data_IF_850191828409
#
_entry.id   IF_850191828409
#
_cell.length_a   1.000
_cell.length_b   1.000
_cell.length_c   1.000
_cell.angle_alpha   90.00
_cell.angle_beta   90.00
_cell.angle_gamma   90.00
#
_symmetry.space_group_name_H-M   'P 1'
#
loop_
_entity.id
_entity.type
_entity.pdbx_description
1 polymer ?
#
# COMPACT_ATOMS: atom_id res chain seq x y z
N UNK A 1 16.99 10.86 11.60
CA UNK A 1 16.73 12.46 11.81
C UNK A 1 17.54 13.37 11.92
N UNK A 2 18.06 14.67 11.13
CA UNK A 2 19.18 15.43 11.05
C UNK A 2 19.25 16.15 12.23
N UNK A 3 20.33 16.26 12.69
CA UNK A 3 20.95 16.69 13.88
C UNK A 3 20.20 18.93 13.95
N UNK A 4 19.40 19.06 14.41
CA UNK A 4 19.02 20.61 14.23
C UNK A 4 19.94 21.19 15.01
N UNK A 5 20.10 22.73 14.61
CA UNK A 5 21.84 23.15 14.84
C UNK A 5 22.62 23.21 14.60
N UNK A 6 22.83 22.50 13.18
CA UNK A 6 24.12 21.87 12.90
C UNK A 6 24.25 22.71 12.01
N UNK A 7 24.90 23.45 11.04
CA UNK A 7 25.13 24.08 10.38
C UNK A 7 25.50 24.01 8.88
N UNK A 8 26.26 22.34 8.91
CA UNK A 8 26.87 21.14 7.67
C UNK A 8 25.45 20.54 7.31
N UNK A 9 24.37 20.74 8.71
CA UNK A 9 23.02 20.29 8.16
C UNK A 9 22.17 21.21 7.15
N UNK A 10 22.13 22.18 7.73
CA UNK A 10 21.74 23.33 6.47
C UNK A 10 22.26 23.75 5.62
N UNK A 11 23.84 23.63 5.16
CA UNK A 11 24.19 23.38 4.16
C UNK A 11 23.76 21.92 3.07
N UNK A 12 23.97 21.13 3.84
CA UNK A 12 23.11 19.83 3.25
C UNK A 12 21.44 20.16 2.65
N UNK A 13 20.94 20.39 3.45
CA UNK A 13 19.49 20.85 3.18
C UNK A 13 19.30 21.77 2.20
N UNK A 14 20.11 22.96 1.89
CA UNK A 14 20.09 24.02 0.85
C UNK A 14 20.31 23.64 -0.39
N UNK A 15 21.49 22.73 -0.23
CA UNK A 15 22.08 22.05 -1.64
C UNK A 15 21.05 20.94 -2.02
N UNK A 16 20.27 20.04 -1.70
CA UNK A 16 19.21 19.31 -1.74
C UNK A 16 17.89 20.00 -2.12
N UNK A 17 17.60 21.02 -1.79
CA UNK A 17 16.44 21.70 -2.35
C UNK A 17 16.94 22.65 -3.42
N UNK A 18 17.89 22.63 -3.40
CA UNK A 18 18.12 23.66 -4.78
C UNK A 18 18.44 22.54 -5.91
N UNK A 19 18.89 21.72 -5.60
CA UNK A 19 19.31 20.63 -6.75
C UNK A 19 17.88 19.95 -7.61
N UNK A 20 16.99 19.73 -6.32
CA UNK A 20 15.56 18.96 -5.94
C UNK A 20 14.57 19.78 -6.71
N UNK A 21 14.57 21.46 -6.80
CA UNK A 21 13.80 22.34 -7.25
C UNK A 21 14.35 23.10 -8.74
N UNK A 22 15.77 22.62 -8.94
CA UNK A 22 15.96 23.61 -10.05
C UNK A 22 15.51 22.84 -12.14
N UNK A 23 15.25 21.77 -11.93
CA UNK A 23 14.43 21.50 -13.14
C UNK A 23 12.86 21.63 -13.55
N UNK A 24 12.53 22.23 -12.13
CA UNK A 24 10.87 22.63 -12.03
C UNK A 24 10.75 24.19 -12.72
N UNK A 25 9.57 24.48 -12.94
CA UNK A 25 9.14 25.95 -13.07
C UNK A 25 8.22 25.82 -12.19
N UNK A 26 8.09 25.53 -11.51
CA UNK A 26 7.09 25.84 -10.01
C UNK A 26 8.11 26.04 -8.80
N UNK A 27 7.70 27.36 -8.26
CA UNK A 27 8.20 27.56 -6.99
C UNK A 27 7.76 26.72 -5.47
N UNK A 28 6.72 25.89 -5.46
CA UNK A 28 6.18 24.76 -4.87
C UNK A 28 7.12 24.12 -4.28
N UNK A 29 7.50 23.23 -3.10
CA UNK A 29 8.19 22.94 -2.62
C UNK A 29 7.41 22.09 -1.47
N UNK A 30 7.84 20.84 -1.28
CA UNK A 30 7.28 19.56 -0.02
C UNK A 30 8.49 19.26 0.24
N UNK A 31 8.56 19.88 2.04
CA UNK A 31 9.65 19.16 2.48
C UNK A 31 9.93 18.02 3.49
N UNK A 32 8.51 17.26 3.86
CA UNK A 32 8.40 16.26 4.36
C UNK A 32 8.16 17.06 5.71
N UNK A 33 9.10 16.56 6.49
CA UNK A 33 8.73 16.86 8.30
C UNK A 33 8.07 15.77 9.12
N UNK A 34 7.74 14.88 8.32
CA UNK A 34 6.57 14.18 9.13
C UNK A 34 7.28 12.99 9.76
N UNK A 35 6.47 11.88 10.91
CA UNK A 35 6.51 11.26 11.52
C UNK A 35 8.07 11.03 12.48
N UNK A 36 8.46 12.25 12.60
CA UNK A 36 9.87 12.24 13.46
C UNK A 36 9.92 12.18 15.04
N UNK A 37 9.73 11.02 14.95
CA UNK A 37 9.64 9.78 16.56
C UNK A 37 10.57 10.12 17.22
N UNK A 38 11.79 9.87 17.24
CA UNK A 38 13.12 10.50 17.39
C UNK A 38 13.64 11.73 17.35
N UNK A 39 12.98 12.55 17.38
CA UNK A 39 12.64 14.29 17.49
C UNK A 39 13.43 14.52 18.86
N UNK A 40 14.58 15.41 18.97
CA UNK A 40 15.33 15.76 20.28
C UNK A 40 16.07 14.13 21.03
N UNK A 41 15.79 12.96 20.58
CA UNK A 41 16.60 12.00 21.36
C UNK A 41 17.52 11.56 20.68
N UNK A 42 18.41 10.57 21.18
CA UNK A 42 20.03 10.36 20.83
C UNK A 42 21.01 11.35 20.68
N UNK A 43 21.75 11.28 19.89
CA UNK A 43 23.32 12.51 19.58
C UNK A 43 22.43 13.82 19.74
N UNK A 44 21.07 14.05 19.86
CA UNK A 44 20.53 15.84 20.05
C UNK A 44 20.88 15.78 21.21
N UNK A 45 19.88 14.94 22.14
CA UNK A 45 19.82 15.40 23.69
C UNK A 45 20.81 15.15 24.68
N UNK A 46 22.15 14.13 23.85
CA UNK A 46 23.25 13.95 24.19
C UNK A 46 23.88 15.50 24.05
N UNK A 47 23.87 15.53 23.09
CA UNK A 47 25.05 17.19 22.90
C UNK A 47 24.27 18.70 23.32
N UNK A 48 22.83 18.63 23.53
CA UNK A 48 22.00 19.66 23.93
C UNK A 48 21.30 19.94 25.32
N UNK A 49 21.17 18.42 25.51
CA UNK A 49 20.45 18.68 26.84
C UNK A 49 18.90 18.42 26.25
N UNK A 50 18.06 18.19 27.20
CA UNK A 50 16.27 18.27 26.71
C UNK A 50 15.75 19.26 26.53
N UNK A 51 15.28 19.60 25.45
CA UNK A 51 14.17 20.33 24.65
C UNK A 51 12.63 19.83 24.08
N UNK A 52 11.67 20.67 24.50
CA UNK A 52 10.35 20.36 24.29
C UNK A 52 10.19 20.00 22.69
N UNK A 53 9.75 18.90 22.03
CA UNK A 53 10.08 18.60 20.68
C UNK A 53 9.24 19.76 19.65
N UNK A 54 8.46 20.39 19.95
CA UNK A 54 7.84 21.63 19.62
C UNK A 54 8.93 23.08 19.06
N UNK A 55 9.94 23.26 20.16
CA UNK A 55 10.96 23.87 20.38
C UNK A 55 11.60 23.66 19.31
N UNK A 56 12.45 22.46 19.23
CA UNK A 56 12.86 21.67 18.30
C UNK A 56 12.50 22.11 16.77
N UNK A 57 11.25 21.36 16.46
CA UNK A 57 10.89 21.84 15.55
C UNK A 57 10.34 22.97 14.64
N UNK A 58 9.83 24.09 15.72
CA UNK A 58 9.89 25.45 15.18
C UNK A 58 11.09 26.11 14.96
N UNK A 59 12.15 25.97 15.63
CA UNK A 59 13.01 26.51 15.20
C UNK A 59 14.37 25.59 13.76
N UNK A 60 14.21 24.47 13.61
CA UNK A 60 14.55 23.62 12.21
C UNK A 60 13.38 24.23 11.34
N UNK A 61 12.25 23.96 10.98
CA UNK A 61 11.15 24.50 10.06
C UNK A 61 11.37 26.22 9.78
N UNK A 62 11.73 26.94 11.12
CA UNK A 62 12.00 28.16 10.91
C UNK A 62 13.54 28.27 9.92
N UNK A 63 14.38 27.83 10.10
CA UNK A 63 15.86 27.33 9.26
C UNK A 63 15.49 27.21 7.99
N UNK A 64 14.95 26.08 7.76
CA UNK A 64 14.64 25.60 6.49
C UNK A 64 13.98 26.55 5.53
N UNK A 65 12.55 26.88 6.34
CA UNK A 65 11.85 28.13 5.43
C UNK A 65 12.57 29.45 5.29
N UNK A 66 13.33 29.94 5.80
CA UNK A 66 14.66 31.17 5.38
C UNK A 66 15.33 30.57 4.33
N UNK A 67 15.95 29.53 4.17
CA UNK A 67 16.76 28.96 3.00
C UNK A 67 15.78 28.34 1.78
N UNK A 68 14.07 28.77 2.31
CA UNK A 68 13.18 28.33 0.88
C UNK A 68 12.81 29.97 0.39
N UNK A 69 12.54 31.17 1.31
CA UNK A 69 12.83 32.35 1.35
C UNK A 69 13.91 32.96 0.44
N UNK A 70 15.49 32.68 0.52
CA UNK A 70 16.06 32.83 -0.29
C UNK A 70 16.46 32.39 -1.44
N UNK A 71 15.79 31.10 -1.72
CA UNK A 71 15.90 30.38 -3.01
C UNK A 71 14.50 31.10 -3.61
N UNK A 72 13.63 31.89 -3.22
CA UNK A 72 12.35 32.22 -3.79
C UNK A 72 10.97 31.01 -3.98
N UNK A 73 11.08 30.02 -3.31
CA UNK A 73 10.89 28.65 -3.03
C UNK A 73 8.94 29.05 -2.04
N UNK A 74 8.76 28.46 -1.92
CA UNK A 74 7.15 28.42 -1.78
C UNK A 74 7.18 26.86 -0.51
N UNK A 75 7.34 26.83 0.74
CA UNK A 75 7.53 25.65 1.40
C UNK A 75 6.00 25.04 1.55
N UNK A 76 5.91 23.56 1.79
CA UNK A 76 4.84 23.17 2.15
C UNK A 76 5.61 21.89 3.08
N UNK A 77 4.84 21.49 4.33
CA UNK A 77 5.10 20.56 4.81
C UNK A 77 4.07 19.38 5.41
N UNK A 78 4.00 18.70 5.66
CA UNK A 78 3.46 17.10 6.23
C UNK A 78 2.78 18.30 7.73
N UNK A 79 1.63 18.12 8.39
CA UNK A 79 0.75 18.46 9.18
C UNK A 79 1.20 17.83 10.72
N UNK A 80 1.67 16.30 10.72
CA UNK A 80 1.43 15.61 11.55
C UNK A 80 1.91 15.84 13.08
N UNK A 81 3.42 16.66 12.83
CA UNK A 81 4.32 16.64 14.10
C UNK A 81 3.07 17.95 14.69
N UNK A 82 2.74 18.69 14.32
CA UNK A 82 2.09 19.88 14.88
C UNK A 82 0.68 19.25 15.82
N UNK A 83 0.14 18.48 15.47
CA UNK A 83 -0.63 17.42 16.10
C UNK A 83 -0.45 16.56 17.18
N UNK A 84 0.83 16.08 16.33
CA UNK A 84 1.63 15.00 17.37
C UNK A 84 1.59 15.12 18.68
N UNK A 85 2.27 16.37 18.77
CA UNK A 85 2.92 17.48 19.62
C UNK A 85 2.21 17.82 20.57
N UNK A 86 1.00 18.63 20.17
CA UNK A 86 -0.40 18.53 20.85
C UNK A 86 -1.15 17.34 21.55
N UNK A 87 -0.85 16.24 21.07
CA UNK A 87 -1.75 15.15 21.72
C UNK A 87 -0.54 14.51 22.87
N UNK A 88 -1.57 13.77 23.87
CA UNK A 88 -0.57 13.45 24.93
C UNK A 88 -0.18 12.35 24.60
N UNK A 89 -0.38 11.09 23.96
CA UNK A 89 -0.08 9.73 23.03
C UNK A 89 1.08 10.54 22.51
N UNK A 90 1.13 11.21 21.62
CA UNK A 90 2.00 11.95 20.65
C UNK A 90 1.31 10.90 18.96
N UNK A 91 0.34 10.86 19.55
CA UNK A 91 -0.67 10.25 17.97
C UNK A 91 -1.07 11.12 17.21
N UNK A 92 -1.10 11.26 16.10
CA UNK A 92 -1.30 12.19 15.01
C UNK A 92 -3.21 12.41 14.88
N UNK A 93 -3.86 11.21 15.12
CA UNK A 93 -5.26 11.16 15.09
C UNK A 93 -6.47 10.87 16.53
N UNK A 94 -5.25 10.97 17.62
CA UNK A 94 -6.12 10.99 18.89
C UNK A 94 -6.70 11.95 19.70
N UNK A 95 -6.54 13.07 19.25
CA UNK A 95 -6.78 13.86 19.56
C UNK A 95 -8.27 14.71 20.02
N UNK A 96 -9.25 15.25 21.06
CA UNK A 96 -10.48 15.56 20.98
C UNK A 96 -10.49 16.19 19.43
N UNK A 97 -11.62 15.93 19.12
CA UNK A 97 -12.29 16.53 18.02
C UNK A 97 -12.92 18.07 18.06
N UNK A 98 -12.92 18.43 19.53
CA UNK A 98 -13.87 20.09 19.66
C UNK A 98 -11.91 20.58 20.10
N UNK A 99 -10.75 20.40 20.02
CA UNK A 99 -9.74 21.01 20.32
C UNK A 99 -9.43 22.43 20.02
N UNK A 100 -9.22 22.98 20.84
CA UNK A 100 -8.37 24.34 20.28
C UNK A 100 -6.90 24.49 20.53
N UNK A 101 -7.02 24.74 19.45
CA UNK A 101 -4.84 25.06 19.11
C UNK A 101 -4.83 26.26 18.55
N UNK A 102 -5.44 27.70 19.08
CA UNK A 102 -5.65 28.81 18.78
C UNK A 102 -3.54 29.05 19.80
N UNK A 103 -3.71 28.45 20.61
CA UNK A 103 -2.70 28.88 21.96
C UNK A 103 -1.35 27.79 21.08
N UNK A 104 -1.34 26.93 20.54
CA UNK A 104 0.00 25.61 19.79
C UNK A 104 0.88 26.53 19.17
N UNK A 105 2.18 26.06 19.25
CA UNK A 105 3.34 26.25 18.45
C UNK A 105 2.70 26.84 16.90
N UNK A 106 2.86 27.65 16.34
CA UNK A 106 2.21 27.68 14.71
C UNK A 106 3.86 27.60 13.74
N UNK A 107 3.27 26.88 12.40
CA UNK A 107 4.58 27.19 11.23
C UNK A 107 4.94 28.88 10.85
N UNK A 108 5.46 29.01 10.58
CA UNK A 108 5.62 30.12 9.57
C UNK A 108 5.06 30.66 8.87
N UNK A 109 4.32 31.93 8.63
CA UNK A 109 2.95 32.01 8.03
C UNK A 109 2.90 31.93 6.27
N UNK A 110 4.77 31.80 5.98
CA UNK A 110 4.57 31.30 4.63
C UNK A 110 4.61 29.99 4.38
N UNK A 111 4.67 29.29 5.50
CA UNK A 111 4.51 27.81 5.01
C UNK A 111 3.73 26.74 4.91
N UNK A 112 2.85 26.26 3.59
CA UNK A 112 1.77 25.44 3.94
C UNK A 112 1.85 24.18 4.92
N UNK A 113 0.81 24.08 5.02
CA UNK A 113 0.22 22.54 5.86
C UNK A 113 -0.49 21.85 5.11
N UNK A 114 0.33 20.64 5.64
CA UNK A 114 -0.31 19.72 4.20
C UNK A 114 -0.88 18.60 5.74
N UNK A 115 -2.68 18.34 5.25
CA UNK A 115 -3.28 17.57 5.89
C UNK A 115 -3.72 16.30 5.45
N UNK A 116 -3.19 15.08 5.80
CA UNK A 116 -2.76 14.04 5.40
C UNK A 116 -3.67 12.76 6.00
N UNK A 117 -4.79 11.90 5.60
CA UNK A 117 -5.83 11.31 5.91
C UNK A 117 -6.30 10.21 5.16
N UNK A 118 -5.80 8.97 5.75
CA UNK A 118 -6.12 7.69 4.47
C UNK A 118 -7.28 6.90 5.05
N UNK A 119 -7.76 7.27 6.11
CA UNK A 119 -7.57 6.29 7.30
C UNK A 119 -9.12 6.21 7.76
N UNK A 120 -10.07 7.30 7.35
CA UNK A 120 -10.95 7.63 7.96
C UNK A 120 -12.16 7.91 7.51
N UNK A 121 -13.44 7.07 7.99
CA UNK A 121 -14.57 7.40 6.88
C UNK A 121 -15.60 7.87 7.54
N UNK A 122 -15.45 8.67 8.57
CA UNK A 122 -16.27 9.31 8.95
C UNK A 122 -16.52 10.72 8.78
N UNK A 123 -17.15 11.78 8.02
CA UNK A 123 -16.79 12.89 7.39
C UNK A 123 -16.89 13.78 8.31
N UNK A 124 -17.51 13.64 9.31
CA UNK A 124 -17.04 14.62 10.95
C UNK A 124 -15.87 14.91 11.20
N UNK A 125 -15.59 13.62 11.56
CA UNK A 125 -13.73 13.78 11.92
C UNK A 125 -13.00 14.47 10.85
N UNK A 126 -13.21 14.28 10.00
CA UNK A 126 -12.43 15.60 8.75
C UNK A 126 -12.77 16.66 8.61
N UNK A 127 -14.17 16.85 8.92
CA UNK A 127 -14.56 18.60 9.29
C UNK A 127 -13.58 19.12 10.71
N UNK A 128 -13.71 18.34 11.55
CA UNK A 128 -12.85 18.83 12.85
C UNK A 128 -11.74 19.02 12.31
N UNK A 129 -10.71 17.77 11.91
CA UNK A 129 -9.32 18.07 11.70
C UNK A 129 -9.11 19.47 11.11
N UNK A 130 -9.53 19.49 9.70
CA UNK A 130 -9.60 20.51 9.04
C UNK A 130 -10.00 22.14 9.98
N UNK A 131 -10.62 21.91 10.57
CA UNK A 131 -10.49 23.14 11.66
C UNK A 131 -9.59 23.21 12.47
N UNK A 132 -8.92 22.17 13.37
CA UNK A 132 -7.96 22.65 13.79
C UNK A 132 -6.68 22.97 13.40
N UNK A 133 -6.93 22.10 11.64
CA UNK A 133 -5.77 22.90 10.75
C UNK A 133 -5.74 24.73 10.29
N UNK A 134 -6.72 24.88 10.21
CA UNK A 134 -6.83 25.99 10.41
C UNK A 134 -6.55 27.08 11.22
N UNK A 135 -6.72 26.52 12.79
CA UNK A 135 -6.28 27.17 13.71
C UNK A 135 -5.01 27.57 13.64
N UNK A 136 -3.85 26.70 12.75
CA UNK A 136 -2.71 26.66 12.86
C UNK A 136 -2.13 27.19 11.46
N UNK A 137 -2.73 27.05 10.23
CA UNK A 137 -2.47 27.80 9.37
C UNK A 137 -3.53 28.30 8.48
N UNK A 138 -3.37 29.41 7.94
CA UNK A 138 -4.21 29.94 6.71
C UNK A 138 -4.01 29.44 5.11
N UNK A 139 -3.03 28.38 5.35
CA UNK A 139 -2.85 27.63 4.21
C UNK A 139 -2.62 26.10 4.28
N UNK A 140 -3.68 25.76 4.32
CA UNK A 140 -3.83 24.27 4.58
C UNK A 140 -4.39 23.86 3.26
N UNK A 141 -3.56 22.45 2.88
CA UNK A 141 -3.96 21.43 1.68
C UNK A 141 -4.41 19.96 2.38
N UNK A 142 -5.12 19.55 1.70
CA UNK A 142 -5.90 18.25 2.23
C UNK A 142 -4.98 16.86 1.36
N UNK A 143 -4.48 15.94 1.51
CA UNK A 143 -4.05 15.26 1.10
C UNK A 143 -4.77 13.86 1.25
N UNK A 144 -5.45 13.07 0.39
CA UNK A 144 -5.93 11.99 0.18
C UNK A 144 -5.41 10.46 -0.26
N UNK A 145 -5.73 9.75 -0.43
CA UNK A 145 -5.11 8.27 -0.96
C UNK A 145 -5.58 7.30 -1.91
N UNK A 146 -4.43 6.96 -2.96
CA UNK A 146 -5.30 6.20 -3.82
C UNK A 146 -5.42 4.51 -3.19
N UNK A 147 -4.62 4.46 -2.31
CA UNK A 147 -4.93 2.88 -1.67
C UNK A 147 -3.82 1.85 -2.44
N UNK A 148 -2.78 2.30 -3.30
CA UNK A 148 -1.97 1.36 -3.48
C UNK A 148 -0.62 0.26 -3.03
N UNK A 149 -0.97 0.90 -1.95
CA UNK A 149 0.46 0.60 -1.45
C UNK A 149 0.20 -0.11 0.18
N UNK A 150 -1.32 -1.19 0.42
CA UNK A 150 -1.99 -1.89 0.98
C UNK A 150 -1.28 -4.00 1.14
N UNK A 151 -0.47 -3.71 0.09
CA UNK A 151 -0.43 -5.07 -0.79
C UNK A 151 0.23 -5.47 -1.92
N UNK A 152 -0.14 -6.27 -2.56
CA UNK A 152 -0.15 -7.06 -4.24
C UNK A 152 -1.14 -6.36 -5.21
N UNK A 153 -1.95 -6.03 -4.28
CA UNK A 153 -3.39 -5.30 -5.07
C UNK A 153 -3.78 -4.08 -4.57
N UNK A 154 -4.46 -2.88 -4.90
CA UNK A 154 -5.22 -1.51 -4.71
C UNK A 154 -6.45 -2.06 -3.26
N UNK A 155 -6.28 -1.43 -2.60
CA UNK A 155 -7.43 -1.09 -2.33
C UNK A 155 -8.33 -0.37 -2.45
N UNK A 156 -8.64 -0.11 -3.74
CA UNK A 156 -9.81 0.64 -4.09
C UNK A 156 -11.52 1.17 -3.05
N UNK A 157 -11.61 -0.03 -2.19
CA UNK A 157 -13.02 -0.19 -1.83
C UNK A 157 -12.68 0.89 -0.63
N UNK A 158 -11.47 0.93 0.02
CA UNK A 158 -10.68 1.68 1.44
C UNK A 158 -10.66 3.12 0.40
N UNK A 159 -9.96 3.18 -0.84
CA UNK A 159 -10.19 4.69 -1.25
C UNK A 159 -11.01 5.37 -1.93
N UNK A 160 -12.31 4.89 -2.19
CA UNK A 160 -13.46 5.08 -2.05
C UNK A 160 -14.02 5.69 -0.60
N UNK A 161 -14.30 4.88 -0.18
CA UNK A 161 -14.40 4.71 1.37
C UNK A 161 -14.02 6.28 2.40
N UNK A 162 -12.82 6.48 2.17
CA UNK A 162 -11.96 7.48 2.46
C UNK A 162 -12.27 8.84 1.62
N UNK A 163 -12.17 8.79 0.51
CA UNK A 163 -12.05 10.02 -0.85
C UNK A 163 -13.51 10.92 -0.32
N UNK A 164 -14.58 9.73 -0.38
CA UNK A 164 -15.95 10.40 -0.15
C UNK A 164 -16.21 11.58 0.74
N UNK A 165 -16.06 10.95 1.98
CA UNK A 165 -16.15 11.70 3.26
C UNK A 165 -15.01 13.38 3.73
N UNK A 166 -13.79 12.73 2.92
CA UNK A 166 -12.87 13.64 3.29
C UNK A 166 -13.40 14.89 1.77
N UNK A 167 -13.28 14.68 0.74
CA UNK A 167 -13.60 15.53 -0.16
C UNK A 167 -15.00 16.40 -0.02
N UNK A 168 -16.16 15.51 0.17
CA UNK A 168 -16.97 16.51 1.08
C UNK A 168 -16.66 17.35 2.11
N UNK A 169 -15.65 17.26 2.99
CA UNK A 169 -15.80 18.31 4.42
C UNK A 169 -14.78 19.31 3.89
N UNK A 170 -13.30 18.87 3.16
CA UNK A 170 -12.78 19.88 2.05
C UNK A 170 -13.53 20.94 1.57
N UNK A 171 -14.21 20.42 0.55
CA UNK A 171 -14.98 21.14 -0.11
C UNK A 171 -15.85 22.28 0.66
N UNK A 172 -16.36 21.60 2.04
CA UNK A 172 -16.94 22.63 2.95
C UNK A 172 -16.56 23.49 3.29
N UNK A 173 -15.17 23.20 3.84
CA UNK A 173 -13.97 23.81 4.64
C UNK A 173 -13.72 24.91 4.24
N UNK A 174 -13.50 25.40 2.90
CA UNK A 174 -13.42 25.80 1.35
C UNK A 174 -12.05 26.25 1.27
N UNK A 175 -11.17 24.46 1.28
CA UNK A 175 -10.19 24.03 1.13
C UNK A 175 -9.89 24.04 -0.40
N UNK A 176 -8.66 25.00 -1.40
CA UNK A 176 -8.81 25.11 -2.41
C UNK A 176 -7.71 23.69 -3.22
N UNK A 177 -6.88 23.44 -2.16
CA UNK A 177 -5.92 22.51 -2.89
C UNK A 177 -5.85 20.98 -2.23
N UNK A 178 -5.71 19.94 -3.11
CA UNK A 178 -5.86 18.61 -2.52
C UNK A 178 -5.41 17.78 -3.66
N UNK A 179 -4.42 16.75 -3.14
CA UNK A 179 -3.25 15.84 -3.65
C UNK A 179 -4.25 14.65 -3.37
N UNK A 180 -4.12 13.76 -4.24
CA UNK A 180 -3.95 12.34 -3.96
C UNK A 180 -2.97 11.80 -4.32
N UNK A 181 -2.14 11.40 -2.85
CA UNK A 181 -1.08 10.53 -2.63
C UNK A 181 -0.84 9.11 -3.26
N UNK A 182 0.39 8.49 -4.14
CA UNK A 182 0.18 6.69 -4.61
C UNK A 182 1.38 6.29 -4.12
N UNK A 183 1.23 6.20 -2.47
CA UNK A 183 2.31 5.53 -1.94
C UNK A 183 3.04 4.22 -2.72
N UNK A 184 4.40 3.80 -2.28
CA UNK A 184 4.42 2.55 -2.78
C UNK A 184 5.54 2.09 -1.79
N UNK A 185 4.75 2.15 -0.53
CA UNK A 185 5.48 1.15 0.67
C UNK A 185 5.56 0.29 0.88
N UNK A 186 6.65 -1.08 1.68
CA UNK A 186 6.93 -1.97 1.23
C UNK A 186 7.67 -2.98 0.00
N UNK A 187 7.88 -1.41 -0.96
CA UNK A 187 8.45 -2.31 -2.64
C UNK A 187 7.66 -2.25 -3.95
N UNK A 188 6.91 -1.09 -3.88
CA UNK A 188 5.90 -0.51 -5.02
C UNK A 188 5.12 -2.11 -5.79
N UNK A 189 4.55 -2.71 -4.73
CA UNK A 189 4.15 -4.36 -5.27
C UNK A 189 3.03 -4.06 -6.01
N UNK A 190 1.97 -3.25 -5.72
CA UNK A 190 0.97 -2.95 -6.31
C UNK A 190 1.48 -1.90 -7.44
N UNK A 191 1.26 -2.36 -9.13
CA UNK A 191 1.43 -1.28 -9.66
C UNK A 191 0.79 0.13 -9.54
N UNK A 192 1.45 1.52 -9.75
CA UNK A 192 0.23 2.61 -10.17
C UNK A 192 -1.20 2.55 -10.73
N UNK A 193 -0.50 1.97 -12.24
CA UNK A 193 -1.62 1.90 -12.57
C UNK A 193 -3.03 0.88 -12.60
N UNK A 194 -3.32 0.17 -11.46
CA UNK A 194 -4.08 -0.90 -10.63
C UNK A 194 -4.64 0.39 -9.88
N UNK A 195 -4.36 1.60 -9.48
CA UNK A 195 -5.29 2.89 -8.66
C UNK A 195 -5.54 3.86 -9.78
N UNK A 196 -5.78 3.50 -10.93
CA UNK A 196 -6.01 4.75 -11.96
C UNK A 196 -7.90 5.45 -11.64
N UNK A 197 -8.75 4.23 -10.91
CA UNK A 197 -10.17 4.54 -10.88
C UNK A 197 -10.11 5.43 -9.84
N UNK A 198 -9.05 5.27 -8.64
CA UNK A 198 -9.04 6.10 -7.23
C UNK A 198 -8.54 7.73 -7.84
N UNK A 199 -7.57 7.61 -8.34
CA UNK A 199 -7.38 9.17 -9.35
C UNK A 199 -8.44 9.51 -9.64
N UNK A 200 -9.13 9.04 -10.62
CA UNK A 200 -9.84 9.62 -11.50
C UNK A 200 -10.98 10.34 -10.49
N UNK A 201 -11.83 9.02 -9.58
CA UNK A 201 -12.80 9.46 -8.86
C UNK A 201 -12.33 11.01 -7.49
N UNK A 202 -10.61 10.68 -7.14
CA UNK A 202 -10.64 11.95 -6.25
C UNK A 202 -10.18 12.75 -7.17
N UNK A 203 -9.82 12.97 -8.33
CA UNK A 203 -10.02 13.84 -9.35
C UNK A 203 -11.47 14.74 -9.54
N UNK A 204 -12.55 14.04 -9.63
CA UNK A 204 -13.61 14.11 -10.36
C UNK A 204 -14.42 15.12 -8.77
N UNK A 205 -14.25 14.80 -7.63
CA UNK A 205 -14.62 14.96 -5.99
C UNK A 205 -13.53 16.96 -6.40
N UNK A 206 -12.54 17.22 -7.18
CA UNK A 206 -12.10 17.98 -7.22
C UNK A 206 -12.67 19.05 -7.88
N UNK A 207 -13.19 18.58 -8.95
CA UNK A 207 -13.64 19.56 -9.97
C UNK A 207 -15.61 19.51 -9.87
N UNK A 208 -16.32 18.63 -9.42
CA UNK A 208 -17.29 18.24 -9.41
C UNK A 208 -18.43 18.76 -7.73
N UNK A 209 -19.12 19.52 -7.49
CA UNK A 209 -20.04 19.80 -6.27
C UNK A 209 -20.08 18.11 -5.66
N UNK A 210 -20.80 17.70 -6.81
CA UNK A 210 -21.99 16.39 -6.08
C UNK A 210 -21.18 15.44 -7.38
N UNK A 211 -20.89 14.45 -7.02
CA UNK A 211 -20.27 13.27 -7.78
C UNK A 211 -21.06 11.95 -8.41
N UNK A 212 -21.19 11.90 -9.20
CA UNK A 212 -22.08 10.70 -10.13
C UNK A 212 -21.47 9.53 -10.63
N UNK A 213 -21.93 8.37 -10.20
CA UNK A 213 -20.83 7.21 -10.34
C UNK A 213 -21.63 7.06 -12.11
N UNK A 214 -22.20 7.54 -12.47
CA UNK A 214 -22.41 7.23 -14.01
C UNK A 214 -21.35 7.98 -14.53
N UNK A 215 -21.47 9.33 -14.35
CA UNK A 215 -20.16 10.34 -14.90
C UNK A 215 -18.96 10.42 -14.39
N UNK A 216 -18.74 9.51 -13.49
CA UNK A 216 -17.54 8.37 -13.11
C UNK A 216 -17.01 7.62 -14.02
N UNK A 217 -17.66 6.71 -14.25
CA UNK A 217 -17.59 5.60 -15.42
C UNK A 217 -17.65 6.28 -16.33
N UNK A 218 -18.13 6.90 -17.00
CA UNK A 218 -17.75 7.60 -18.59
C UNK A 218 -16.64 8.08 -18.51
N UNK A 219 -16.46 9.10 -17.62
CA UNK A 219 -15.38 9.63 -18.01
C UNK A 219 -14.05 8.62 -17.43
N UNK A 220 -13.97 7.85 -16.36
CA UNK A 220 -12.50 6.88 -16.57
C UNK A 220 -12.74 6.19 -17.85
N UNK A 221 -13.99 6.04 -18.72
CA UNK A 221 -13.71 4.98 -19.66
C UNK A 221 -13.28 5.70 -20.79
N UNK A 222 -13.75 6.60 -21.22
CA UNK A 222 -12.59 7.84 -22.12
C UNK A 222 -11.60 7.88 -22.01
N UNK A 223 -11.18 8.49 -20.45
CA UNK A 223 -9.38 8.65 -20.34
C UNK A 223 -8.73 7.57 -20.38
N UNK A 224 -9.54 6.46 -20.44
CA UNK A 224 -8.44 4.71 -20.30
C UNK A 224 -8.76 3.95 -21.18
N UNK A 225 -9.57 4.16 -22.08
CA UNK A 225 -10.13 3.20 -22.67
C UNK A 225 -10.95 1.76 -22.59
N UNK A 226 -10.78 1.74 -21.42
CA UNK A 226 -10.77 0.37 -20.41
C UNK A 226 -12.28 0.81 -19.64
N UNK A 227 -13.04 -0.90 -19.06
CA UNK A 227 -13.76 -0.81 -18.49
C UNK A 227 -14.01 -0.18 -16.92
N UNK A 228 -14.41 0.54 -16.70
CA UNK A 228 -14.09 0.62 -15.05
C UNK A 228 -14.48 -0.23 -14.29
N UNK A 229 -15.67 -1.42 -14.82
CA UNK A 229 -16.13 -2.47 -13.98
C UNK A 229 -14.58 -3.50 -14.13
N UNK A 230 -13.97 -3.81 -15.27
CA UNK A 230 -12.99 -4.53 -14.98
C UNK A 230 -12.04 -3.81 -14.06
N UNK A 231 -11.70 -3.16 -13.99
CA UNK A 231 -10.76 -2.50 -13.02
C UNK A 231 -10.97 -2.20 -11.64
N UNK A 232 -12.29 -2.03 -11.54
CA UNK A 232 -12.55 -2.42 -10.34
C UNK A 232 -12.63 -3.97 -8.92
N UNK A 233 -12.51 -4.78 -10.21
CA UNK A 233 -11.96 -6.16 -9.96
C UNK A 233 -10.60 -6.23 -9.26
N UNK A 234 -9.86 -5.49 -9.18
CA UNK A 234 -8.62 -5.27 -9.21
C UNK A 234 -8.46 -4.92 -7.69
N UNK A 235 -9.25 -4.41 -6.95
CA UNK A 235 -9.65 -4.15 -5.57
C UNK A 235 -10.43 -4.88 -5.00
N UNK A 236 -10.94 -6.18 -5.49
CA UNK A 236 -11.85 -7.17 -4.73
C UNK A 236 -10.68 -8.59 -4.46
N UNK A 237 -9.19 -8.56 -5.14
CA UNK A 237 -8.26 -9.07 -4.43
C UNK A 237 -8.37 -9.70 -3.04
N UNK A 238 -8.22 -8.47 -2.00
CA UNK A 238 -8.56 -8.84 -0.50
C UNK A 238 -9.67 -8.39 0.05
N UNK A 239 -10.61 -8.73 -0.78
CA UNK A 239 -11.93 -8.57 -0.09
C UNK A 239 -13.07 -9.83 -0.52
N UNK A 240 -13.03 -10.84 0.01
CA UNK A 240 -13.44 -11.87 0.28
C UNK A 240 -14.64 -11.30 1.64
N UNK A 241 -15.38 -12.22 2.01
CA UNK A 241 -16.74 -11.82 2.35
C UNK A 241 -15.87 -12.17 4.16
N UNK A 242 -16.23 -10.90 4.71
CA UNK A 242 -15.67 -10.83 6.23
C UNK A 242 -14.56 -10.02 6.32
N UNK A 243 -14.13 -9.67 4.92
CA UNK A 243 -12.31 -9.12 5.42
C UNK A 243 -12.90 -7.78 5.37
N UNK A 244 -11.43 -6.78 6.62
CA UNK A 244 -11.73 -5.95 7.25
C UNK A 244 -11.03 -4.97 6.36
N UNK A 245 -11.24 -3.10 6.79
CA UNK A 245 -10.54 -2.41 5.53
C UNK A 245 -9.38 -2.82 5.47
N UNK A 246 -8.21 -2.93 6.27
CA UNK A 246 -6.55 -3.19 6.15
C UNK A 246 -6.32 -4.64 5.60
N UNK A 247 -6.85 -5.50 5.33
CA UNK A 247 -6.66 -6.93 5.34
C UNK A 247 -6.41 -6.94 3.70
N UNK A 248 -4.88 -8.03 3.43
CA UNK A 248 -4.25 -7.53 2.51
C UNK A 248 -4.15 -9.41 2.10
N UNK A 249 -5.21 -10.43 2.34
CA UNK A 249 -4.49 -12.06 2.07
C UNK A 249 -3.85 -12.20 0.70
N UNK A 250 -4.27 -11.57 0.01
CA UNK A 250 -3.14 -11.50 -1.69
C UNK A 250 -1.87 -11.71 -1.14
N UNK A 251 -1.46 -11.06 -0.23
CA UNK A 251 -0.11 -10.47 -0.30
C UNK A 251 0.85 -11.59 0.81
N UNK A 252 0.19 -11.98 1.63
CA UNK A 252 1.21 -12.62 2.39
C UNK A 252 0.92 -14.16 2.24
N UNK A 253 -0.78 -14.41 1.22
CA UNK A 253 -1.05 -16.09 0.43
C UNK A 253 0.22 -15.78 -0.36
N UNK A 254 0.66 -14.82 -1.43
CA UNK A 254 1.83 -14.95 -2.15
C UNK A 254 2.68 -15.51 -1.68
N UNK A 255 3.09 -14.58 -0.50
CA UNK A 255 4.63 -14.86 0.03
C UNK A 255 5.25 -16.12 1.07
N UNK A 256 3.64 -16.42 1.91
CA UNK A 256 3.99 -17.17 3.24
C UNK A 256 4.77 -18.61 2.61
N UNK A 257 5.90 -18.92 3.23
CA UNK A 257 6.03 -20.59 3.38
C UNK A 257 4.97 -21.66 3.61
N UNK A 258 5.21 -22.47 2.37
CA UNK A 258 4.18 -23.56 2.37
C UNK A 258 4.49 -24.89 3.21
N UNK A 259 5.30 -24.58 3.78
CA UNK A 259 5.81 -25.55 4.90
C UNK A 259 5.40 -24.93 6.12
N UNK A 260 5.88 -24.06 6.63
CA UNK A 260 5.40 -23.06 7.83
C UNK A 260 4.17 -23.00 7.91
N UNK A 261 3.76 -22.65 6.66
CA UNK A 261 2.02 -21.78 6.82
C UNK A 261 1.77 -21.36 8.25
N UNK A 262 2.33 -19.88 8.06
CA UNK A 262 1.90 -19.18 9.32
C UNK A 262 0.33 -18.58 8.95
N UNK A 263 0.01 -18.15 7.73
CA UNK A 263 -1.34 -17.86 7.43
C UNK A 263 -2.38 -18.97 7.02
N UNK A 264 -2.30 -20.18 6.86
CA UNK A 264 -2.58 -21.42 6.86
C UNK A 264 -4.01 -21.26 7.64
N UNK A 265 -4.19 -20.77 9.15
CA UNK A 265 -5.81 -20.65 9.93
C UNK A 265 -6.45 -19.80 9.20
N UNK A 266 -5.57 -18.74 9.16
CA UNK A 266 -6.33 -17.46 8.81
C UNK A 266 -7.63 -17.54 7.55
N UNK A 267 -7.20 -18.76 6.89
CA UNK A 267 -7.85 -18.91 5.67
C UNK A 267 -8.58 -20.58 5.92
N UNK A 268 -8.67 -20.87 7.18
CA UNK A 268 -9.19 -22.52 7.36
C UNK A 268 -10.35 -22.87 6.86
N UNK A 269 -11.71 -21.59 6.70
CA UNK A 269 -12.65 -21.98 6.12
C UNK A 269 -13.09 -21.14 5.03
N UNK A 270 -12.02 -20.35 3.84
CA UNK A 270 -12.09 -20.07 3.12
C UNK A 270 -11.35 -20.83 1.67
N UNK A 271 -12.50 -21.14 0.61
CA UNK A 271 -12.30 -21.70 -0.86
C UNK A 271 -11.33 -20.33 -1.12
N UNK A 272 -10.34 -20.38 -1.20
CA UNK A 272 -9.26 -18.97 -1.71
C UNK A 272 -8.94 -19.97 -3.09
N UNK A 273 -9.29 -21.35 -3.80
CA UNK A 273 -8.81 -21.51 -5.04
C UNK A 273 -10.10 -21.06 -5.63
N UNK A 274 -11.29 -21.48 -5.93
CA UNK A 274 -12.49 -20.77 -6.27
C UNK A 274 -12.36 -19.18 -6.13
N UNK A 275 -12.46 -18.39 -4.86
CA UNK A 275 -12.25 -17.24 -4.50
C UNK A 275 -11.17 -16.51 -6.23
N UNK A 276 -9.95 -16.87 -6.22
CA UNK A 276 -9.43 -16.24 -7.33
C UNK A 276 -9.18 -16.79 -8.82
N UNK A 277 -9.77 -17.99 -8.54
CA UNK A 277 -10.27 -18.43 -9.89
C UNK A 277 -11.13 -17.76 -10.55
N UNK A 278 -12.54 -17.03 -9.79
CA UNK A 278 -13.71 -16.33 -10.12
C UNK A 278 -13.34 -15.14 -10.25
N UNK A 279 -12.19 -14.74 -10.00
CA UNK A 279 -10.85 -13.52 -10.21
C UNK A 279 -10.51 -13.41 -11.74
N UNK A 280 -10.08 -14.11 -11.65
CA UNK A 280 -9.04 -14.48 -13.16
C UNK A 280 -10.17 -14.20 -14.07
N UNK A 281 -10.95 -14.80 -14.28
CA UNK A 281 -12.60 -15.63 -15.17
C UNK A 281 -12.76 -14.42 -15.37
N UNK A 282 -13.31 -13.00 -14.45
CA UNK A 282 -14.09 -12.42 -14.49
C UNK A 282 -12.82 -10.82 -15.30
N UNK A 283 -11.06 -11.31 -15.08
CA UNK A 283 -10.99 -10.22 -15.46
C UNK A 283 -10.60 -11.01 -17.50
N UNK A 284 -10.47 -12.15 -17.42
CA UNK A 284 -10.21 -12.93 -18.86
C UNK A 284 -11.39 -12.19 -19.70
N UNK A 285 -12.87 -12.35 -19.24
CA UNK A 285 -13.49 -11.91 -19.93
C UNK A 285 -13.55 -10.38 -20.23
N UNK A 286 -13.48 -9.61 -18.82
CA UNK A 286 -13.50 -8.16 -19.39
C UNK A 286 -12.46 -7.74 -20.49
N UNK A 287 -10.81 -8.47 -20.20
CA UNK A 287 -9.78 -8.27 -21.16
C UNK A 287 -10.71 -8.43 -23.04
N UNK A 288 -11.51 -10.03 -22.87
CA UNK A 288 -11.89 -9.80 -24.52
C UNK A 288 -12.96 -9.19 -24.57
N UNK A 289 -13.62 -8.73 -23.75
CA UNK A 289 -14.99 -7.50 -24.20
C UNK A 289 -14.51 -6.42 -24.16
N UNK A 290 -12.67 -5.65 -23.93
CA UNK A 290 -11.94 -4.66 -24.26
C UNK A 290 -11.80 -5.11 -25.61
N UNK A 291 -11.23 -5.94 -25.79
CA UNK A 291 -10.61 -6.07 -27.45
C UNK A 291 -11.63 -6.09 -28.41
N UNK A 292 -12.61 -6.59 -28.10
CA UNK A 292 -13.76 -6.24 -29.25
C UNK A 292 -14.54 -4.94 -29.10
N UNK A 293 -14.48 -3.93 -28.35
CA UNK A 293 -14.73 -2.63 -28.45
C UNK A 293 -13.65 -1.67 -28.78
N UNK A 294 -12.35 -2.15 -28.48
CA UNK A 294 -11.13 -1.18 -29.37
C UNK A 294 -10.64 -1.59 -30.48
N UNK A 295 -11.26 -2.92 -31.19
CA UNK A 295 -10.75 -3.05 -32.55
C UNK A 295 -10.61 -1.41 -33.65
N UNK A 296 -11.49 -0.80 -33.16
CA UNK A 296 -10.93 0.63 -34.50
C UNK A 296 -9.83 1.49 -33.17
N UNK A 297 -9.91 1.53 -32.13
CA UNK A 297 -8.96 2.57 -31.69
C UNK A 297 -7.68 2.09 -31.19
N UNK A 298 -7.29 1.15 -30.70
CA UNK A 298 -5.99 0.00 -30.68
C UNK A 298 -4.86 0.44 -31.79
N UNK A 299 -6.18 0.31 -33.26
CA UNK A 299 -4.97 0.69 -34.54
C UNK A 299 -4.55 2.24 -34.30
N UNK A 300 -5.04 2.97 -33.58
CA UNK A 300 -4.41 4.07 -33.78
C UNK A 300 -3.96 4.59 -32.34
N UNK A 301 -3.79 3.84 -31.19
CA UNK A 301 -2.86 3.97 -30.32
C UNK A 301 -1.70 3.23 -29.16
N UNK A 302 -1.85 2.15 -30.22
CA UNK A 302 -1.22 0.52 -29.25
C UNK A 302 -2.23 0.43 -27.61
N UNK A 303 -1.73 -1.26 -27.73
CA UNK A 303 -2.68 -1.58 -26.97
C UNK A 303 -2.32 -0.84 -25.31
N UNK A 304 -3.44 -1.02 -24.34
CA UNK A 304 -4.01 -0.17 -23.44
C UNK A 304 -3.18 -0.16 -22.39
N UNK A 305 -2.68 0.62 -22.04
CA UNK A 305 -1.75 0.24 -20.71
C UNK A 305 -2.41 -0.05 -19.48
N UNK A 306 -4.18 0.19 -19.43
CA UNK A 306 -5.06 -0.45 -18.44
C UNK A 306 -5.00 -2.12 -18.44
N UNK A 307 -5.00 -2.11 -20.21
CA UNK A 307 -5.16 -4.16 -20.17
C UNK A 307 -3.97 -4.74 -19.91
N UNK A 308 -2.59 -4.29 -19.97
CA UNK A 308 -1.59 -4.41 -19.58
C UNK A 308 -1.86 -4.75 -17.75
N UNK A 309 -2.07 -3.48 -17.62
CA UNK A 309 -2.79 -3.95 -15.52
C UNK A 309 -3.14 -5.23 -15.54
N UNK A 310 -4.37 -4.84 -16.45
CA UNK A 310 -5.61 -6.31 -16.14
C UNK A 310 -4.81 -7.57 -16.46
N UNK A 311 -4.15 -7.79 -17.29
CA UNK A 311 -3.31 -9.06 -17.70
C UNK A 311 -2.79 -9.04 -16.64
N UNK A 312 -1.80 -8.26 -15.94
CA UNK A 312 -0.75 -8.94 -14.78
C UNK A 312 -1.47 -9.19 -13.73
N UNK A 313 -3.13 -8.76 -13.42
CA UNK A 313 -3.73 -9.31 -12.51
C UNK A 313 -4.47 -10.51 -12.38
N UNK A 314 -4.64 -10.96 -13.64
CA UNK A 314 -5.12 -12.19 -14.42
C UNK A 314 -4.22 -13.25 -13.88
N UNK A 315 -2.74 -12.95 -14.13
CA UNK A 315 -1.32 -13.66 -13.55
C UNK A 315 -1.22 -13.72 -12.29
N UNK A 316 -1.77 -12.91 -11.28
CA UNK A 316 -1.70 -12.93 -10.06
C UNK A 316 -2.62 -13.82 -9.76
N UNK A 317 -4.09 -13.68 -10.01
CA UNK A 317 -5.06 -14.64 -9.66
C UNK A 317 -4.79 -16.09 -10.21
N UNK A 318 -4.33 -16.24 -11.23
CA UNK A 318 -4.23 -17.71 -11.58
C UNK A 318 -2.80 -18.25 -10.55
N UNK A 319 -1.66 -17.42 -10.35
CA UNK A 319 -0.49 -17.73 -9.47
C UNK A 319 -1.55 -18.61 -8.27
N UNK A 320 -2.22 -17.24 -7.18
CA UNK A 320 -2.80 -16.89 -6.37
C UNK A 320 -3.73 -18.93 -6.11
N UNK A 321 -4.61 -18.82 -7.14
CA UNK A 321 -5.28 -19.93 -6.91
C UNK A 321 -4.73 -21.45 -7.11
N UNK A 322 -3.78 -21.41 -7.21
CA UNK A 322 -2.46 -22.89 -7.18
C UNK A 322 -2.02 -22.64 -6.13
N UNK A 323 -0.94 -21.55 -5.20
CA UNK A 323 -0.13 -21.23 -4.39
C UNK A 323 -1.12 -21.02 -3.34
N UNK A 324 -2.11 -20.59 -2.93
CA UNK A 324 -2.42 -19.86 -1.89
C UNK A 324 -3.20 -20.99 -1.10
N UNK A 325 -3.70 -22.61 -1.68
CA UNK A 325 -4.24 -24.01 -0.53
C UNK A 325 -3.01 -24.31 -0.47
N UNK A 326 -1.70 -24.62 -0.92
CA UNK A 326 -0.27 -25.33 -1.24
C UNK A 326 -0.30 -25.51 0.99
N UNK A 327 0.11 -24.53 1.74
CA UNK A 327 0.45 -24.89 2.43
C UNK A 327 -0.68 -26.18 3.42
N UNK A 328 -1.96 -25.41 3.46
CA UNK A 328 -3.03 -26.35 4.07
C UNK A 328 -3.08 -28.08 3.36
N UNK A 329 -2.67 -28.09 2.03
CA UNK A 329 -3.37 -29.08 1.72
C UNK A 329 -2.26 -30.07 1.89
N UNK A 330 -0.60 -29.31 2.02
CA UNK A 330 0.57 -30.43 2.30
C UNK A 330 0.86 -30.72 3.76
N UNK A 331 -0.02 -29.84 4.90
CA UNK A 331 -0.16 -30.28 6.49
C UNK A 331 -1.24 -30.98 6.61
N UNK A 332 -2.86 -31.20 5.67
CA UNK A 332 -3.72 -31.92 5.78
C UNK A 332 -3.26 -32.97 5.20
N UNK A 333 -2.29 -33.38 3.92
CA UNK A 333 -2.09 -34.59 3.64
C UNK A 333 -0.46 -34.91 4.59
N UNK A 334 0.34 -34.55 5.00
CA UNK A 334 1.18 -35.37 6.45
C UNK A 334 0.80 -35.42 7.34
N UNK A 335 -0.02 -34.95 7.77
CA UNK A 335 -0.83 -35.45 8.78
C UNK A 335 -1.88 -36.47 8.54
N UNK A 336 -2.29 -36.95 7.72
CA UNK A 336 -3.07 -37.82 7.50
C UNK A 336 -1.63 -39.04 6.99
N UNK A 337 -1.03 -38.88 7.04
CA UNK A 337 0.60 -39.49 6.30
C UNK A 337 -0.08 -40.39 4.61
N UNK A 338 -0.95 -39.43 4.37
CA UNK A 338 -1.34 -40.07 2.97
C UNK A 338 0.19 -39.82 2.00
N UNK A 339 1.13 -40.76 1.53
CA UNK A 339 1.48 -40.43 0.88
C UNK A 339 1.73 -40.31 -0.94
N UNK A 340 0.06 -41.00 -1.46
CA UNK A 340 -0.26 -40.54 -2.80
C UNK A 340 -0.58 -39.09 -2.82
N UNK A 341 -1.21 -38.35 -2.17
CA UNK A 341 -1.29 -36.93 -1.97
C UNK A 341 0.01 -36.17 -1.96
N UNK A 342 0.70 -36.63 -1.34
CA UNK A 342 2.13 -35.52 -0.70
C UNK A 342 2.87 -35.28 -1.94
N UNK A 343 2.59 -37.53 -2.98
CA UNK A 343 3.12 -37.28 -3.96
C UNK A 343 2.89 -36.12 -5.37
N UNK A 344 1.62 -36.42 -5.32
CA UNK A 344 0.85 -35.40 -6.50
C UNK A 344 0.92 -33.91 -5.95
N UNK A 345 1.27 -33.52 -4.83
CA UNK A 345 1.19 -31.85 -4.33
C UNK A 345 2.98 -31.76 -4.92
N UNK A 346 3.75 -32.42 -4.66
CA UNK A 346 5.20 -32.52 -4.64
C UNK A 346 5.84 -32.75 -6.25
N UNK A 347 5.28 -33.59 -7.23
CA UNK A 347 5.09 -33.87 -8.58
C UNK A 347 4.53 -32.69 -9.89
N UNK A 348 2.73 -31.93 -9.31
CA UNK A 348 2.15 -31.59 -9.70
C UNK A 348 2.11 -29.81 -9.55
N UNK A 349 1.50 -29.72 -8.32
CA UNK A 349 0.77 -28.61 -7.89
C UNK A 349 1.84 -27.61 -7.62
N UNK A 350 3.02 -27.89 -6.60
CA UNK A 350 4.48 -26.79 -6.38
C UNK A 350 4.85 -26.73 -7.44
N UNK A 351 5.21 -27.48 -8.97
CA UNK A 351 5.65 -27.09 -10.15
C UNK A 351 4.92 -26.11 -10.80
N UNK A 352 3.53 -26.51 -10.72
CA UNK A 352 2.26 -25.36 -11.11
C UNK A 352 2.73 -23.92 -10.64
N UNK A 353 2.45 -24.36 -9.38
CA UNK A 353 2.62 -23.09 -8.80
C UNK A 353 3.60 -21.76 -9.29
N UNK A 354 5.10 -22.61 -9.16
CA UNK A 354 6.16 -22.19 -9.48
C UNK A 354 6.06 -21.53 -10.76
N UNK A 355 5.27 -22.33 -11.73
CA UNK A 355 5.35 -21.64 -13.38
C UNK A 355 4.61 -20.31 -13.55
N UNK A 356 3.52 -20.63 -12.71
CA UNK A 356 2.59 -19.16 -12.85
C UNK A 356 3.06 -18.02 -11.78
N UNK A 357 4.16 -18.19 -10.74
CA UNK A 357 4.66 -17.44 -10.20
C UNK A 357 5.70 -16.64 -11.03
N UNK A 358 6.21 -17.91 -12.10
CA UNK A 358 7.20 -16.97 -12.44
C UNK A 358 6.79 -15.93 -14.27
N UNK A 359 5.12 -16.37 -14.24
CA UNK A 359 4.54 -15.91 -15.44
C UNK A 359 4.29 -14.33 -14.93
N UNK A 360 3.80 -14.55 -13.56
CA UNK A 360 3.38 -13.43 -13.06
C UNK A 360 4.69 -12.29 -12.79
N UNK A 361 5.79 -12.92 -12.39
CA UNK A 361 6.79 -12.51 -12.26
C UNK A 361 7.18 -11.94 -13.34
N UNK A 362 7.05 -12.44 -14.95
CA UNK A 362 7.67 -11.77 -15.66
C UNK A 362 6.75 -10.43 -16.34
N UNK A 363 5.62 -10.84 -16.22
CA UNK A 363 4.69 -9.78 -16.59
C UNK A 363 4.68 -8.63 -15.15
N UNK A 364 5.02 -9.04 -14.62
CA UNK A 364 5.41 -7.52 -13.31
C UNK A 364 6.61 -6.78 -13.64
N UNK A 365 8.08 -7.44 -14.16
CA UNK A 365 8.76 -7.03 -14.84
C UNK A 365 8.75 -5.65 -16.12
N UNK A 366 7.80 -6.12 -16.93
CA UNK A 366 7.76 -6.09 -18.56
C UNK A 366 6.97 -4.76 -17.68
N UNK A 367 5.50 -4.88 -17.04
CA UNK A 367 4.98 -3.53 -16.46
C UNK A 367 6.03 -2.88 -16.19
N UNK A 368 6.65 -3.16 -14.73
CA UNK A 368 8.33 -2.41 -14.38
C UNK A 368 8.37 -1.65 -15.24
N UNK A 369 9.29 -2.10 -16.25
CA UNK A 369 10.12 -1.73 -17.24
C UNK A 369 9.28 0.08 -17.82
N UNK A 370 8.02 -0.29 -17.73
CA UNK A 370 7.12 0.92 -18.69
C UNK A 370 6.32 2.06 -17.60
N UNK A 371 6.39 1.16 -16.20
CA UNK A 371 5.96 2.70 -15.66
C UNK A 371 7.30 3.12 -14.87
N UNK A 372 8.46 2.53 -14.48
CA UNK A 372 9.25 3.20 -13.92
C UNK A 372 10.66 2.92 -14.54
N UNK A 373 11.71 3.26 -13.94
CA UNK A 373 13.38 2.63 -14.26
C UNK A 373 13.55 1.44 -13.68
N UNK A 374 14.38 0.56 -14.11
CA UNK A 374 14.85 -0.68 -13.39
C UNK A 374 14.92 -0.51 -12.28
N UNK A 375 15.55 -0.06 -11.79
CA UNK A 375 16.16 0.74 -10.45
C UNK A 375 14.66 0.00 -9.26
N UNK A 376 14.98 -0.12 -8.39
CA UNK A 376 13.66 -0.87 -7.14
C UNK A 376 13.10 -2.25 -7.44
N UNK A 377 13.40 -2.79 -8.95
CA UNK A 377 12.64 -4.39 -9.36
C UNK A 377 13.68 -5.49 -8.86
N UNK A 378 14.30 -4.84 -8.30
CA UNK A 378 15.22 -6.12 -7.86
C UNK A 378 15.12 -6.35 -6.31
N UNK A 379 14.29 -5.19 -5.99
CA UNK A 379 13.42 -5.91 -4.61
C UNK A 379 12.57 -6.89 -4.76
N UNK A 380 11.66 -6.79 -5.90
CA UNK A 380 10.56 -7.77 -6.32
C UNK A 380 11.32 -9.07 -6.50
N UNK A 381 12.54 -9.01 -7.57
CA UNK A 381 13.17 -10.19 -7.98
C UNK A 381 13.79 -11.06 -6.68
N UNK A 382 14.36 -10.32 -5.72
CA UNK A 382 14.75 -11.17 -4.42
C UNK A 382 13.28 -11.76 -3.71
N UNK A 383 12.27 -11.14 -3.97
CA UNK A 383 11.21 -11.67 -3.29
C UNK A 383 10.53 -12.82 -3.67
N UNK A 384 10.40 -12.37 -4.73
CA UNK A 384 9.41 -13.31 -6.17
C UNK A 384 10.40 -14.89 -6.19
N UNK A 385 12.08 -13.91 -6.49
CA UNK A 385 13.20 -15.44 -6.50
C UNK A 385 13.21 -16.03 -4.95
N UNK A 386 13.51 -15.63 -3.99
CA UNK A 386 13.10 -16.33 -2.79
C UNK A 386 11.97 -17.54 -2.73
N UNK A 387 10.56 -17.04 -3.11
CA UNK A 387 9.70 -17.44 -2.75
C UNK A 387 9.46 -19.05 -3.64
N UNK A 388 10.26 -18.91 -4.81
CA UNK A 388 10.58 -20.08 -6.11
C UNK A 388 11.81 -20.85 -5.38
N UNK A 389 12.79 -20.49 -4.44
CA UNK A 389 13.82 -20.94 -4.31
C UNK A 389 13.43 -21.88 -3.06
N UNK A 390 12.17 -21.66 -2.09
CA UNK A 390 11.58 -22.31 -0.84
C UNK A 390 10.55 -22.96 -1.27
N UNK A 391 9.46 -22.80 -2.76
CA UNK A 391 8.78 -23.92 -3.34
C UNK A 391 9.89 -25.09 -3.49
N UNK A 392 10.88 -25.11 -4.45
CA UNK A 392 11.41 -26.06 -5.04
C UNK A 392 12.24 -26.48 -3.65
N UNK A 393 12.89 -25.92 -2.51
CA UNK A 393 12.90 -26.79 -1.03
C UNK A 393 11.44 -27.13 -0.62
N UNK A 394 10.47 -26.93 -0.81
CA UNK A 394 9.45 -27.72 -0.12
C UNK A 394 9.25 -28.83 -0.82
N UNK A 395 9.37 -28.77 -2.04
CA UNK A 395 8.81 -30.34 -3.21
C UNK A 395 10.38 -31.05 -2.42
N UNK A 396 11.25 -30.47 -2.57
CA UNK A 396 12.72 -31.90 -2.18
C UNK A 396 12.34 -32.30 -0.84
N UNK A 397 12.46 -31.56 -0.11
CA UNK A 397 11.58 -31.79 1.71
C UNK A 397 10.84 -32.88 1.40
N UNK A 398 9.36 -32.72 0.58
CA UNK A 398 8.43 -33.79 0.54
C UNK A 398 9.09 -34.99 -0.39
N UNK A 399 9.56 -34.94 -1.42
CA UNK A 399 10.33 -35.98 -1.83
C UNK A 399 11.24 -36.88 -0.86
N UNK A 400 12.39 -36.12 -0.30
CA UNK A 400 12.81 -36.98 0.61
C UNK A 400 12.17 -37.45 1.82
N UNK A 401 11.18 -37.14 2.26
CA UNK A 401 10.20 -38.16 2.89
C UNK A 401 9.19 -39.90 2.71
N UNK A 402 9.26 -38.83 0.80
CA UNK A 402 8.35 -39.92 -0.04
C UNK A 402 9.67 -41.41 0.13
N UNK A 403 10.65 -40.78 -0.05
CA UNK A 403 11.84 -41.50 -0.39
C UNK A 403 12.12 -42.64 0.69
N UNK A 404 11.60 -42.30 2.15
CA UNK A 404 12.55 -42.58 3.62
C UNK A 404 13.92 -41.92 3.35
N UNK A 405 14.29 -40.84 3.32
CA UNK A 405 15.48 -40.36 3.63
C UNK A 405 15.19 -39.26 4.90
N UNK A 406 14.76 -39.16 5.20
CA UNK A 406 14.19 -38.26 6.47
C UNK A 406 12.99 -39.32 6.59
N UNK A 407 12.71 -39.17 8.24
CA UNK A 407 12.36 -39.89 8.99
C UNK A 407 10.71 -39.23 9.04
N UNK A 408 11.28 -37.55 9.36
CA UNK A 408 9.81 -36.96 9.67
C UNK A 408 10.28 -35.55 8.77
N UNK A 409 9.07 -33.97 8.71
CA UNK A 409 9.28 -33.13 8.57
C UNK A 409 8.62 -32.33 9.43
N UNK A 410 9.68 -32.03 10.68
CA UNK A 410 9.45 -30.78 11.43
C UNK A 410 8.45 -29.75 11.36
N UNK A 411 8.42 -29.38 9.99
CA UNK A 411 7.94 -27.94 9.70
C UNK A 411 6.32 -28.14 9.25
N UNK A 412 6.21 -29.50 9.35
CA UNK A 412 4.93 -30.04 9.46
C UNK A 412 4.20 -30.71 10.34
N UNK A 413 5.21 -31.23 10.99
CA UNK A 413 4.68 -31.49 12.80
C UNK A 413 4.04 -30.58 13.76
N UNK A 414 4.88 -28.94 13.70
CA UNK A 414 4.60 -28.34 14.23
C UNK A 414 2.80 -27.54 13.77
N UNK A 415 2.28 -27.37 15.10
CA UNK A 415 0.49 -27.02 15.25
C UNK A 415 0.37 -25.40 14.60
N UNK A 416 -0.69 -25.98 13.32
CA UNK A 416 -1.18 -24.58 12.90
C UNK A 416 -1.57 -23.31 14.10
N UNK A 417 -1.18 -22.55 13.74
CA UNK A 417 -1.40 -21.39 14.97
C UNK A 417 -2.17 -19.81 14.10
N UNK A 418 -3.22 -19.65 14.68
CA UNK A 418 -3.48 -18.18 13.93
C UNK A 418 -2.45 -17.19 14.27
N UNK A 419 -1.87 -16.39 13.12
CA UNK A 419 -1.36 -15.44 13.16
C UNK A 419 -2.27 -14.42 13.81
N UNK A 420 -2.87 -13.79 13.95
CA UNK A 420 -3.82 -13.37 14.47
C UNK A 420 -4.92 -13.82 15.27
N UNK A 421 -5.45 -13.94 16.55
CA UNK A 421 -6.63 -14.33 17.38
C UNK A 421 -7.94 -14.48 16.50
N UNK A 422 -8.48 -15.55 16.13
CA UNK A 422 -9.87 -16.03 15.38
C UNK A 422 -10.47 -15.33 16.55
N UNK A 423 -11.75 -14.71 16.61
CA UNK A 423 -13.01 -14.16 17.40
C UNK A 423 -13.78 -15.02 17.37
N UNK A 424 -14.44 -15.37 18.41
CA UNK A 424 -15.77 -16.55 18.96
C UNK A 424 -16.53 -15.81 17.48
N UNK A 425 -17.23 -16.45 16.73
CA UNK A 425 -18.76 -16.69 15.78
C UNK A 425 -17.38 -16.12 14.58
N UNK A 426 -16.59 -16.01 14.39
CA UNK A 426 -16.02 -15.60 13.04
C UNK A 426 -15.72 -16.77 11.79
N UNK A 427 -15.99 -17.15 11.04
CA UNK A 427 -15.74 -18.04 10.15
C UNK A 427 -13.98 -18.34 9.89
N UNK A 428 -13.75 -16.71 9.52
CA UNK A 428 -12.52 -16.79 9.28
C UNK A 428 -11.95 -15.32 9.62
N UNK A 429 -10.25 -15.19 10.08
CA UNK A 429 -9.64 -13.71 10.57
C UNK A 429 -8.73 -13.79 9.42
N UNK A 430 -9.22 -12.77 8.50
CA UNK A 430 -8.54 -12.25 7.78
C UNK A 430 -7.49 -11.18 8.60
N UNK A 431 -6.03 -10.72 8.42
CA UNK A 431 -5.54 -10.22 9.28
C UNK A 431 -4.78 -8.89 7.84
N UNK A 432 -3.95 -7.93 8.26
CA UNK A 432 -2.90 -6.81 7.63
C UNK A 432 -2.04 -7.33 7.89
N UNK A 433 -0.96 -7.69 6.66
CA UNK A 433 0.43 -8.18 7.38
C UNK A 433 1.25 -7.58 5.84
N UNK A 434 1.73 -6.29 5.63
CA UNK A 434 2.53 -5.77 5.04
C UNK A 434 4.40 -5.86 5.00
N UNK A 435 4.73 -6.66 6.11
CA UNK A 435 6.42 -6.68 6.53
C UNK A 435 6.67 -8.03 5.64
N UNK A 436 6.92 -7.87 4.34
CA UNK A 436 7.64 -9.07 3.69
C UNK A 436 8.34 -10.10 4.34
N UNK A 437 10.11 -9.55 5.54
CA UNK A 437 10.27 -10.87 6.40
C UNK A 437 9.18 -11.18 7.40
N UNK A 438 8.23 -10.43 8.02
CA UNK A 438 7.80 -11.31 8.88
C UNK A 438 6.56 -11.93 7.70
N UNK A 439 6.35 -12.42 6.61
CA UNK A 439 5.22 -13.09 6.24
C UNK A 439 5.90 -14.37 5.96
N UNK A 440 7.42 -14.03 5.60
CA UNK A 440 8.35 -15.49 4.93
C UNK A 440 8.84 -16.19 6.05
N UNK A 441 8.95 -15.92 7.23
CA UNK A 441 9.38 -15.99 8.44
C UNK A 441 8.88 -16.18 9.70
N UNK A 442 9.02 -16.80 10.62
CA UNK A 442 8.56 -16.89 12.08
C UNK A 442 9.89 -16.07 12.65
N UNK A 443 11.03 -16.24 12.23
CA UNK A 443 12.49 -15.81 13.02
C UNK A 443 12.83 -14.41 12.24
N UNK A 444 13.03 -13.55 13.61
CA UNK A 444 13.15 -12.46 13.18
C UNK A 444 14.82 -11.94 12.39
N UNK A 445 14.56 -11.73 11.19
CA UNK A 445 15.87 -11.77 10.55
C UNK A 445 16.12 -10.54 10.41
#
# INVERSE_FOLDING_TARGET
ILMVGDEEVYRFVEACIRRATEPFLTKRVHLGMDEAWSLGLGKYLHKNGYHPKSEIMAAHLERVAQICRKLGLKPMIWSDMYLRMSSKNNDYYDLPLDMDLSGAVKPPADVALVYWDYYHTDENFYRQYLRMHSQLSDQVIFAGGGWVWNGVSPNLKGAKATTEPAMRAVKEAGIREAVCTMWQDDGAETPMGAGLSSIVRFAEHGFAKEVSEEALKEQFEFLTGTSWEACEILGEFDRPQGSAFYDNPSKYLLYQDVLIGLFDEQIRNWDVKSYYEGLRDRLLKALEEGMKRNCMQILQRGGGYAEEVLSLYVCLADALSVKAPLGRKLYGAYEKKDRQALAALAEKEIPLAMEKIRVYRDRREALWNRESRIFGFEVLDIRIGGLLARLESAKKRVESWLNGEVDSLPELEEPRLPFRPVKEGEEHTLCACNSWKTIISASPI
#
